data_IF_961875496789
#
_entry.id   IF_961875496789
#
_cell.length_a   1.000
_cell.length_b   1.000
_cell.length_c   1.000
_cell.angle_alpha   90.00
_cell.angle_beta   90.00
_cell.angle_gamma   90.00
#
_symmetry.space_group_name_H-M   'P 1'
#
loop_
_entity.id
_entity.type
_entity.pdbx_description
1 polymer ?
#
# COMPACT_ATOMS: atom_id res chain seq x y z
N UNK A 1 -38.56 -31.27 20.53
CA UNK A 1 -38.71 -30.36 19.92
C UNK A 1 -36.72 -30.08 20.18
N UNK A 2 -35.91 -31.07 20.05
CA UNK A 2 -34.58 -30.65 20.16
C UNK A 2 -33.79 -30.34 18.50
N UNK A 3 -34.64 -30.52 17.56
CA UNK A 3 -34.06 -30.77 16.13
C UNK A 3 -33.67 -29.15 15.89
N UNK A 4 -34.83 -28.37 16.25
CA UNK A 4 -34.85 -26.86 15.55
C UNK A 4 -33.87 -25.90 16.19
N UNK A 5 -33.84 -26.51 18.09
CA UNK A 5 -32.35 -25.78 18.14
C UNK A 5 -30.92 -26.10 17.80
N UNK A 6 -31.26 -27.85 17.29
CA UNK A 6 -29.33 -27.96 16.91
C UNK A 6 -29.33 -27.72 15.18
N UNK A 7 -30.05 -27.52 14.45
CA UNK A 7 -30.33 -26.53 12.89
C UNK A 7 -30.08 -25.18 13.25
N UNK A 8 -30.79 -24.23 14.16
CA UNK A 8 -30.53 -23.07 14.15
C UNK A 8 -28.99 -23.13 15.40
N UNK A 9 -28.32 -24.00 15.89
CA UNK A 9 -27.04 -23.69 16.72
C UNK A 9 -25.89 -24.09 15.24
N UNK A 10 -26.49 -24.88 14.85
CA UNK A 10 -25.48 -25.33 13.76
C UNK A 10 -25.63 -24.47 12.69
N UNK A 11 -26.57 -23.91 12.27
CA UNK A 11 -26.40 -22.62 11.41
C UNK A 11 -25.56 -21.62 11.99
N UNK A 12 -25.68 -20.69 13.06
CA UNK A 12 -25.07 -20.18 13.59
C UNK A 12 -23.49 -20.62 13.74
N UNK A 13 -23.57 -21.48 13.81
CA UNK A 13 -21.74 -22.17 13.86
C UNK A 13 -21.06 -22.03 12.52
N UNK A 14 -22.03 -22.66 11.75
CA UNK A 14 -21.62 -22.49 10.47
C UNK A 14 -21.49 -21.37 10.05
N UNK A 15 -22.36 -20.49 10.26
CA UNK A 15 -21.83 -18.76 9.99
C UNK A 15 -20.87 -18.12 10.05
N UNK A 16 -20.45 -18.34 11.62
CA UNK A 16 -19.60 -17.42 12.53
C UNK A 16 -18.06 -18.34 11.78
N UNK A 17 -18.03 -19.08 11.86
CA UNK A 17 -16.51 -19.87 10.95
C UNK A 17 -16.84 -19.12 10.42
N UNK A 18 -17.61 -19.08 8.92
CA UNK A 18 -17.13 -18.42 7.19
C UNK A 18 -16.90 -17.47 7.71
N UNK A 19 -17.43 -15.96 8.96
CA UNK A 19 -17.45 -15.17 9.03
C UNK A 19 -16.25 -14.37 9.91
N UNK A 20 -15.38 -15.58 10.59
CA UNK A 20 -14.74 -15.29 11.44
C UNK A 20 -13.34 -15.80 11.48
N UNK A 21 -12.96 -15.68 10.07
CA UNK A 21 -10.98 -15.91 9.62
C UNK A 21 -11.10 -14.60 10.12
N UNK A 22 -10.21 -14.45 11.08
CA UNK A 22 -9.37 -13.49 11.40
C UNK A 22 -8.73 -12.43 10.50
N UNK A 23 -9.58 -11.67 9.27
CA UNK A 23 -8.55 -11.14 8.57
C UNK A 23 -6.90 -10.95 9.09
N UNK A 24 -5.80 -11.46 8.90
CA UNK A 24 -4.47 -11.53 9.52
C UNK A 24 -4.38 -9.75 9.33
N UNK A 25 -4.57 -8.69 10.17
CA UNK A 25 -4.03 -7.44 9.96
C UNK A 25 -2.39 -7.47 9.89
N UNK A 26 -2.10 -8.28 8.98
CA UNK A 26 -0.88 -8.31 8.42
C UNK A 26 -0.76 -8.91 7.00
N UNK A 27 -1.47 -8.21 6.23
CA UNK A 27 -1.43 -7.41 4.54
C UNK A 27 -0.88 -5.99 5.03
N UNK A 28 0.08 -5.88 5.53
CA UNK A 28 1.34 -5.27 5.10
C UNK A 28 1.43 -4.55 3.99
N UNK A 29 -0.12 -3.90 3.02
CA UNK A 29 0.10 -2.96 1.81
C UNK A 29 0.28 -1.44 2.79
N UNK A 30 1.26 -1.22 3.06
CA UNK A 30 2.88 -0.97 1.79
C UNK A 30 4.07 -1.17 2.76
N UNK A 31 4.72 -1.84 3.14
CA UNK A 31 6.14 -2.34 3.76
C UNK A 31 6.92 -1.83 2.05
N UNK A 32 6.83 -0.56 1.66
CA UNK A 32 7.66 -0.02 0.42
C UNK A 32 7.66 1.15 0.09
N UNK A 33 7.59 1.73 1.85
CA UNK A 33 7.91 3.27 1.51
C UNK A 33 9.87 3.43 2.11
N UNK A 34 10.50 2.26 2.03
CA UNK A 34 11.74 2.43 2.44
C UNK A 34 12.69 2.44 1.42
N UNK A 35 12.43 3.00 -0.27
CA UNK A 35 13.25 3.21 -1.57
C UNK A 35 12.87 4.86 -1.38
N UNK A 36 13.02 5.72 -0.41
CA UNK A 36 12.29 7.07 -0.53
C UNK A 36 14.09 7.59 0.32
N UNK A 37 14.53 6.92 0.26
CA UNK A 37 16.00 7.70 1.08
C UNK A 37 17.21 7.49 0.51
N UNK A 38 17.71 7.58 -1.07
CA UNK A 38 18.67 7.78 -1.85
C UNK A 38 18.79 8.70 -2.88
N UNK A 39 19.28 10.35 -2.56
CA UNK A 39 19.19 10.96 -3.43
C UNK A 39 17.78 12.01 -3.42
N UNK A 40 17.36 12.79 -2.21
CA UNK A 40 16.37 13.92 -2.86
C UNK A 40 17.22 14.82 -3.26
N UNK A 41 16.87 15.46 -5.04
CA UNK A 41 16.86 16.56 -5.70
C UNK A 41 16.73 17.36 -5.46
N UNK A 42 16.06 18.95 -6.07
CA UNK A 42 15.13 19.80 -6.19
C UNK A 42 15.48 20.65 -7.68
N UNK A 43 13.67 20.69 -8.17
CA UNK A 43 13.41 21.05 -9.28
C UNK A 43 14.20 22.18 -9.37
N UNK A 44 15.43 22.67 -10.37
CA UNK A 44 15.30 24.16 -11.10
C UNK A 44 14.63 25.10 -11.15
N UNK A 45 13.46 24.68 -11.54
CA UNK A 45 12.15 25.58 -12.17
C UNK A 45 11.03 25.99 -10.74
N UNK A 46 10.74 24.62 -10.74
CA UNK A 46 9.40 24.96 -9.18
C UNK A 46 9.86 24.62 -8.06
N UNK A 47 11.01 24.45 -7.39
CA UNK A 47 11.64 23.92 -6.21
C UNK A 47 10.70 22.52 -5.50
N UNK A 48 10.08 21.55 -6.43
CA UNK A 48 9.47 20.96 -6.23
C UNK A 48 10.51 19.85 -5.93
N UNK A 49 10.00 18.81 -4.91
CA UNK A 49 11.14 17.66 -4.43
C UNK A 49 11.24 16.60 -5.51
N UNK A 50 12.02 16.31 -5.85
CA UNK A 50 12.28 15.19 -7.06
C UNK A 50 13.18 14.20 -6.53
N UNK A 51 13.44 12.65 -7.08
CA UNK A 51 14.04 11.54 -6.39
C UNK A 51 15.13 11.60 -7.56
N UNK A 52 16.38 11.36 -7.09
CA UNK A 52 17.85 10.41 -8.12
C UNK A 52 16.93 9.32 -8.66
N UNK A 53 17.38 9.92 -10.20
CA UNK A 53 16.58 9.23 -11.02
C UNK A 53 15.42 9.31 -11.75
N UNK A 54 14.46 10.34 -11.91
CA UNK A 54 13.03 11.03 -11.76
C UNK A 54 14.13 12.08 -13.08
N UNK A 55 13.80 11.67 -14.20
CA UNK A 55 13.67 12.36 -15.72
C UNK A 55 13.56 13.68 -15.79
N UNK A 56 12.19 13.44 -15.06
CA UNK A 56 11.31 14.43 -15.11
C UNK A 56 10.59 15.07 -13.61
N UNK A 57 10.17 16.09 -13.77
CA UNK A 57 9.74 17.00 -12.83
C UNK A 57 8.25 16.67 -12.59
N UNK A 58 7.64 15.67 -11.52
CA UNK A 58 6.28 15.84 -11.39
C UNK A 58 5.41 16.47 -11.25
N UNK A 59 6.18 17.63 -11.06
CA UNK A 59 5.25 19.01 -10.55
C UNK A 59 5.27 19.79 -11.74
N UNK A 60 5.75 20.54 -12.22
CA UNK A 60 5.89 21.34 -13.56
C UNK A 60 6.25 20.83 -14.57
N UNK A 61 6.86 19.33 -14.98
CA UNK A 61 7.25 18.63 -16.70
C UNK A 61 8.24 19.12 -16.75
N UNK A 62 9.35 19.70 -16.17
CA UNK A 62 10.72 19.89 -16.77
C UNK A 62 11.23 19.08 -16.43
N UNK A 63 12.56 19.35 -17.67
CA UNK A 63 13.78 18.02 -17.27
C UNK A 63 14.68 18.19 -16.23
N UNK A 64 14.42 17.00 -15.65
CA UNK A 64 15.59 17.06 -14.45
C UNK A 64 17.20 16.86 -15.01
N UNK A 65 18.00 17.54 -15.35
CA UNK A 65 19.39 17.02 -15.52
C UNK A 65 19.87 16.39 -14.17
N UNK A 66 19.29 15.43 -14.39
CA UNK A 66 20.06 14.40 -13.33
C UNK A 66 20.70 13.63 -13.76
N UNK A 67 22.09 13.59 -14.18
CA UNK A 67 23.50 12.92 -14.99
C UNK A 67 23.30 11.79 -13.56
N UNK A 68 22.38 10.77 -14.00
CA UNK A 68 22.66 9.10 -13.81
C UNK A 68 23.86 8.78 -15.04
N UNK A 69 25.03 9.38 -14.77
CA UNK A 69 26.14 9.23 -15.19
C UNK A 69 26.10 7.47 -14.67
N UNK A 70 26.08 6.54 -15.61
CA UNK A 70 26.18 4.86 -15.85
C UNK A 70 24.90 4.37 -15.31
#
# INVERSE_FOLDING_TARGET
AGFGVLMIAGGLYYYFRGTGRPRPAARRRHASGEEAQEGQTYCPQCGARARRGDRFCRTCGTRLRVEAEE
#
